data_IF_743923969309
#
_entry.id   IF_743923969309
#
_cell.length_a   1.000
_cell.length_b   1.000
_cell.length_c   1.000
_cell.angle_alpha   90.00
_cell.angle_beta   90.00
_cell.angle_gamma   90.00
#
_symmetry.space_group_name_H-M   'P 1'
#
loop_
_entity.id
_entity.type
_entity.pdbx_description
1 polymer ?
#
# COMPACT_ATOMS: atom_id res chain seq x y z
N UNK A 1 13.78 6.68 8.93
CA UNK A 1 13.51 7.48 9.20
C UNK A 1 11.67 7.50 9.81
N UNK A 2 11.98 8.70 10.79
CA UNK A 2 10.46 9.06 11.55
C UNK A 2 9.15 9.73 11.32
N UNK A 3 9.73 10.35 9.80
CA UNK A 3 8.84 11.25 8.88
C UNK A 3 8.55 10.22 8.21
N UNK A 4 8.54 9.00 7.95
CA UNK A 4 8.26 7.96 7.42
C UNK A 4 7.04 6.68 7.78
N UNK A 5 7.38 6.80 9.58
CA UNK A 5 6.72 6.01 10.18
C UNK A 5 4.91 6.95 11.04
N UNK A 6 5.65 7.96 10.99
CA UNK A 6 4.84 8.73 12.13
C UNK A 6 3.25 9.21 11.43
N UNK A 7 2.74 9.75 11.43
CA UNK A 7 1.75 10.17 10.77
C UNK A 7 1.56 12.24 10.94
N UNK A 8 1.68 12.76 9.76
CA UNK A 8 2.14 13.72 9.90
C UNK A 8 0.62 14.78 9.33
N UNK A 9 0.28 13.94 9.02
CA UNK A 9 -1.27 15.13 8.78
C UNK A 9 -1.22 16.54 7.53
N UNK A 10 -0.15 16.89 7.56
CA UNK A 10 0.16 17.60 6.39
C UNK A 10 0.43 17.52 4.99
N UNK A 11 0.39 18.21 4.01
CA UNK A 11 0.68 18.47 2.55
C UNK A 11 2.40 17.62 2.29
N UNK A 12 2.58 16.27 3.19
CA UNK A 12 3.77 15.83 2.88
C UNK A 12 3.35 14.47 2.43
N UNK A 13 4.69 14.47 1.31
CA UNK A 13 4.70 12.49 0.61
C UNK A 13 6.12 12.54 0.75
N UNK A 14 6.06 11.18 1.61
CA UNK A 14 7.83 10.37 1.08
C UNK A 14 7.96 9.55 0.21
N UNK A 15 8.50 9.93 -0.62
CA UNK A 15 9.23 8.66 -1.95
C UNK A 15 10.51 8.10 -1.47
N UNK A 16 10.19 6.64 -1.95
CA UNK A 16 10.98 5.93 -1.83
C UNK A 16 11.71 4.77 -2.91
N UNK A 17 12.38 4.59 -3.28
CA UNK A 17 12.94 3.74 -5.13
C UNK A 17 13.33 2.73 -4.07
N UNK A 18 12.43 1.51 -4.94
CA UNK A 18 13.44 0.11 -4.33
C UNK A 18 13.66 -0.26 -5.51
N UNK A 19 14.86 -0.97 -5.31
CA UNK A 19 16.11 -1.18 -6.47
C UNK A 19 15.82 -2.20 -7.04
N UNK A 20 14.79 -3.39 -7.27
CA UNK A 20 14.83 -4.49 -7.55
C UNK A 20 13.60 -5.17 -8.17
N UNK A 21 14.15 -5.14 -9.94
CA UNK A 21 13.30 -5.24 -11.09
C UNK A 21 12.95 -7.09 -10.67
N UNK A 22 13.13 -7.90 -10.04
CA UNK A 22 13.46 -9.46 -10.20
C UNK A 22 12.45 -10.19 -9.26
N UNK A 23 11.99 -9.56 -8.03
CA UNK A 23 11.11 -10.52 -6.72
C UNK A 23 9.94 -9.08 -6.98
N UNK A 24 8.78 -9.26 -7.97
CA UNK A 24 7.80 -8.85 -7.87
C UNK A 24 7.27 -7.54 -6.35
N UNK A 25 7.07 -8.77 -5.12
CA UNK A 25 6.74 -8.76 -3.83
C UNK A 25 7.21 -8.77 -3.13
N UNK A 26 8.28 -9.29 -2.81
CA UNK A 26 8.46 -9.57 -1.41
C UNK A 26 8.76 -8.11 -0.44
N UNK A 27 9.88 -7.19 -0.69
CA UNK A 27 11.29 -6.30 -0.30
C UNK A 27 10.04 -5.18 -0.13
N UNK A 28 9.10 -4.52 -0.93
CA UNK A 28 8.46 -3.72 -0.86
C UNK A 28 7.40 -3.93 -0.09
N UNK A 29 7.09 -5.11 -0.03
CA UNK A 29 5.24 -5.72 1.19
C UNK A 29 5.83 -5.90 2.66
N UNK A 30 7.22 -6.15 2.93
CA UNK A 30 7.61 -6.06 3.67
C UNK A 30 8.11 -4.92 4.33
N UNK A 31 8.24 -3.95 3.67
CA UNK A 31 8.75 -2.32 4.14
C UNK A 31 7.10 -1.86 4.69
N UNK A 32 6.41 -2.14 3.55
CA UNK A 32 5.08 -1.72 4.07
C UNK A 32 4.54 -1.95 4.46
N UNK A 33 4.76 -3.55 5.10
CA UNK A 33 3.81 -4.32 6.23
C UNK A 33 4.83 -3.92 8.14
N UNK A 34 5.56 -3.41 8.08
CA UNK A 34 6.29 -2.58 8.95
C UNK A 34 5.69 -1.97 9.66
N UNK A 35 4.54 -0.31 8.51
CA UNK A 35 4.01 0.41 9.30
C UNK A 35 3.18 0.05 10.16
N UNK A 36 2.82 0.26 11.65
CA UNK A 36 1.96 0.13 12.56
C UNK A 36 -0.23 0.45 11.86
N UNK A 37 0.35 1.20 10.80
CA UNK A 37 -0.81 2.27 10.45
C UNK A 37 -1.46 1.62 9.30
N UNK A 38 -2.04 0.60 9.46
CA UNK A 38 -2.26 -0.10 8.22
C UNK A 38 -3.92 0.27 8.06
N UNK A 39 -4.42 1.59 7.24
CA UNK A 39 -5.49 2.03 7.14
C UNK A 39 -5.68 1.66 5.77
N UNK A 40 -4.94 2.09 4.78
CA UNK A 40 -5.38 1.81 3.26
C UNK A 40 -3.96 1.83 2.57
N UNK A 41 -3.98 1.52 1.38
CA UNK A 41 -3.15 1.09 0.78
C UNK A 41 -3.21 1.52 -0.96
N UNK A 42 -2.38 1.67 -1.78
CA UNK A 42 -2.63 1.59 -3.50
C UNK A 42 -1.76 1.20 -3.94
N UNK A 43 -2.42 0.60 -4.91
CA UNK A 43 -1.29 -0.38 -6.17
C UNK A 43 -1.58 0.26 -7.52
N UNK A 44 -0.29 0.58 -8.49
CA UNK A 44 -0.43 0.89 -9.26
C UNK A 44 -0.11 0.13 -10.32
N UNK A 45 -0.38 -0.56 -10.82
CA UNK A 45 -0.07 -2.01 -12.08
C UNK A 45 -1.00 -1.76 -12.94
N UNK A 46 -0.46 -2.48 -14.39
CA UNK A 46 -1.17 -3.03 -15.52
C UNK A 46 -1.17 -4.95 -15.22
N UNK A 47 -0.26 -5.63 -14.48
CA UNK A 47 -0.22 -6.91 -14.57
C UNK A 47 -1.32 -7.23 -13.43
N UNK A 48 -2.42 -8.56 -13.82
CA UNK A 48 -3.07 -8.59 -12.84
C UNK A 48 -2.63 -9.53 -11.95
N UNK A 49 -1.81 -10.59 -12.12
CA UNK A 49 -0.77 -11.22 -11.49
C UNK A 49 -0.45 -10.23 -10.07
N UNK A 50 0.40 -9.24 -10.54
CA UNK A 50 0.68 -8.56 -9.04
C UNK A 50 -0.35 -8.02 -8.71
N UNK A 51 -1.70 -6.96 -9.15
CA UNK A 51 -2.66 -6.83 -8.12
C UNK A 51 -3.04 -7.46 -7.28
N UNK A 52 -3.14 -9.17 -8.34
CA UNK A 52 -3.92 -10.12 -6.84
C UNK A 52 -2.81 -10.56 -5.83
N UNK A 53 -1.40 -10.42 -6.16
CA UNK A 53 -0.61 -10.72 -5.12
C UNK A 53 -0.02 -9.72 -4.13
N UNK A 54 -0.41 -8.59 -4.60
CA UNK A 54 -0.37 -7.13 -3.95
C UNK A 54 -1.57 -7.21 -3.14
N UNK A 55 -2.86 -7.29 -3.47
CA UNK A 55 -4.02 -7.31 -2.57
C UNK A 55 -3.97 -8.36 -1.09
N UNK A 56 -3.04 -9.57 -1.84
CA UNK A 56 -3.58 -10.20 -0.38
C UNK A 56 -2.43 -10.17 0.93
N UNK A 57 -1.35 -9.56 0.09
CA UNK A 57 0.08 -9.77 0.79
C UNK A 57 0.09 -8.25 1.69
N UNK A 58 -0.10 -7.04 1.18
CA UNK A 58 -0.63 -5.45 1.60
C UNK A 58 -1.74 -5.97 2.93
N UNK A 59 -0.75 -5.86 4.49
CA UNK A 59 -1.79 -5.53 5.67
C UNK A 59 -2.56 -4.34 5.86
N UNK A 60 -3.66 -4.22 5.08
CA UNK A 60 -4.24 -2.41 5.29
C UNK A 60 -5.60 -3.10 5.27
N UNK A 61 -6.38 -2.10 5.89
CA UNK A 61 -7.98 -2.26 5.79
C UNK A 61 -8.84 -2.13 4.55
N UNK A 62 -8.21 -1.65 3.49
CA UNK A 62 -8.61 -0.84 2.08
C UNK A 62 -7.22 -1.10 1.12
N UNK A 63 -7.73 -1.80 0.37
CA UNK A 63 -6.66 -1.71 -0.93
C UNK A 63 -7.00 -1.12 -2.15
N UNK A 64 -6.74 -0.38 -2.82
CA UNK A 64 -7.31 0.20 -4.32
C UNK A 64 -6.34 -0.12 -5.50
N UNK A 65 -6.75 -0.66 -6.38
CA UNK A 65 -5.88 -0.94 -7.42
C UNK A 65 -5.90 0.01 -8.57
N UNK A 66 -5.26 1.00 -8.97
CA UNK A 66 -5.31 2.05 -10.03
C UNK A 66 -6.47 2.91 -9.80
N UNK A 67 -7.08 3.62 -8.62
CA UNK A 67 -7.33 4.52 -8.30
C UNK A 67 -7.16 4.79 -6.77
N UNK A 68 -7.47 5.95 -6.15
CA UNK A 68 -7.51 6.61 -4.92
C UNK A 68 -8.64 6.79 -4.43
N UNK A 69 -8.59 6.34 -2.82
CA UNK A 69 -10.09 6.83 -2.46
C UNK A 69 -11.51 6.15 -2.83
N UNK A 70 -11.59 5.05 -3.53
CA UNK A 70 -12.71 4.52 -3.82
C UNK A 70 -13.33 3.85 -2.80
N UNK A 71 -14.07 4.71 -1.97
CA UNK A 71 -14.97 4.19 -0.60
C UNK A 71 -16.32 4.10 -1.40
N UNK A 72 -17.41 2.92 -1.02
CA UNK A 72 -18.78 3.03 -1.30
C UNK A 72 -19.06 3.08 0.09
N UNK A 73 -20.37 3.52 0.55
CA UNK A 73 -21.16 2.56 1.43
C UNK A 73 -21.59 1.56 1.92
N UNK A 74 -21.13 1.03 0.57
CA UNK A 74 -20.89 -0.60 0.68
C UNK A 74 -19.56 -1.38 1.18
N UNK A 75 -19.08 -1.28 1.22
CA UNK A 75 -17.53 -1.11 1.17
C UNK A 75 -17.19 -1.51 2.64
N UNK A 76 -17.30 -2.82 3.16
CA UNK A 76 -16.71 -2.47 4.56
C UNK A 76 -15.06 -2.59 4.48
N UNK A 77 -14.58 -1.72 5.55
CA UNK A 77 -12.83 -1.34 5.78
C UNK A 77 -12.69 -2.60 6.90
N UNK A 78 -12.03 -3.58 6.30
CA UNK A 78 -11.42 -4.57 6.90
C UNK A 78 -10.10 -4.43 8.38
N UNK A 79 -9.48 -4.98 9.25
CA UNK A 79 -8.86 -4.84 9.97
C UNK A 79 -8.14 -6.03 10.14
#
# INVERSE_FOLDING_TARGET
MLIVKDEIFGPVVGLMSSKTKINPIPLSIKEISISCIGLAAGVVTKDLNVANTASRSIRAGTICINCHFALRSSTSISK
#
